data_IF_778489811107
#
_entry.id   IF_778489811107
#
_cell.length_a   1.000
_cell.length_b   1.000
_cell.length_c   1.000
_cell.angle_alpha   90.00
_cell.angle_beta   90.00
_cell.angle_gamma   90.00
#
_symmetry.space_group_name_H-M   'P 1'
#
loop_
_entity.id
_entity.type
_entity.pdbx_description
1 polymer ?
#
# COMPACT_ATOMS: atom_id res chain seq x y z
N UNK A 1 -12.11 -9.55 2.15
CA UNK A 1 -10.50 -9.82 2.37
C UNK A 1 -9.74 -9.02 1.73
N UNK A 2 -10.00 -9.24 0.44
CA UNK A 2 -9.17 -8.47 -0.61
C UNK A 2 -9.00 -7.08 -0.11
N UNK A 3 -10.22 -5.92 -0.18
CA UNK A 3 -10.29 -4.58 0.47
C UNK A 3 -9.29 -4.30 1.62
N UNK A 4 -8.32 -5.32 1.84
CA UNK A 4 -7.86 -4.98 2.97
C UNK A 4 -6.05 -5.08 2.88
N UNK A 5 -6.14 -5.87 1.54
CA UNK A 5 -4.32 -6.52 1.33
C UNK A 5 -4.07 -5.03 0.32
N UNK A 6 -3.00 -4.34 0.59
CA UNK A 6 -2.23 -3.54 0.06
C UNK A 6 -1.58 -3.80 -1.23
N UNK A 7 -1.68 -5.15 -1.54
CA UNK A 7 -1.08 -6.19 -2.93
C UNK A 7 -2.38 -5.89 -3.67
N UNK A 8 -3.46 -5.79 -3.19
CA UNK A 8 -4.37 -5.85 -4.35
C UNK A 8 -4.83 -4.39 -5.01
N UNK A 9 -4.46 -3.65 -4.13
CA UNK A 9 -4.29 -2.20 -4.85
C UNK A 9 -3.27 -1.85 -5.88
N UNK A 10 -1.78 -2.36 -5.60
CA UNK A 10 -1.02 -2.56 -6.16
C UNK A 10 -1.56 -3.37 -7.60
N UNK A 11 -2.22 -4.60 -7.30
CA UNK A 11 -2.28 -5.14 -8.92
C UNK A 11 -3.31 -4.42 -9.64
N UNK A 12 -4.26 -3.79 -8.92
CA UNK A 12 -5.39 -3.37 -9.29
C UNK A 12 -4.94 -2.04 -10.43
N UNK A 13 -3.99 -0.95 -9.75
CA UNK A 13 -3.79 0.15 -10.49
C UNK A 13 -2.10 -0.21 -11.77
N UNK A 14 -1.66 -1.19 -11.52
CA UNK A 14 -0.65 -2.01 -12.47
C UNK A 14 -2.13 -2.63 -13.83
N UNK A 15 -2.88 -3.36 -13.26
CA UNK A 15 -4.31 -3.59 -14.14
C UNK A 15 -4.71 -2.58 -14.91
N UNK A 16 -5.44 -1.17 -14.36
CA UNK A 16 -5.57 0.19 -14.78
C UNK A 16 -4.72 0.48 -15.62
N UNK A 17 -3.65 0.38 -15.54
CA UNK A 17 -2.62 1.15 -16.24
C UNK A 17 -2.19 0.39 -17.49
N UNK A 18 -2.25 -1.05 -17.53
CA UNK A 18 -1.54 -1.82 -18.65
C UNK A 18 -2.73 -2.13 -18.97
N UNK A 19 -4.15 -2.65 -19.06
CA UNK A 19 -4.89 -3.25 -19.74
C UNK A 19 -6.05 -1.97 -19.95
N UNK A 20 -6.57 -0.73 -19.51
CA UNK A 20 -7.35 -0.30 -19.48
C UNK A 20 -6.61 1.67 -19.90
N UNK A 21 -5.36 1.47 -19.53
CA UNK A 21 -4.63 2.86 -19.79
C UNK A 21 -5.64 3.86 -18.65
N UNK A 22 -6.48 3.40 -17.83
CA UNK A 22 -7.26 4.50 -16.95
C UNK A 22 -6.96 4.89 -15.49
N UNK A 23 -6.36 6.24 -15.13
CA UNK A 23 -5.68 6.61 -13.85
C UNK A 23 -6.68 6.92 -13.16
N UNK A 24 -8.07 7.20 -13.35
CA UNK A 24 -9.11 7.79 -12.39
C UNK A 24 -8.67 7.26 -11.38
N UNK A 25 -8.62 5.92 -11.08
CA UNK A 25 -8.44 5.05 -9.70
C UNK A 25 -6.95 5.09 -9.02
N UNK A 26 -5.90 5.69 -9.62
CA UNK A 26 -4.66 5.25 -9.23
C UNK A 26 -3.96 6.29 -8.43
N UNK A 27 -4.57 7.44 -8.40
CA UNK A 27 -4.35 8.11 -6.74
C UNK A 27 -5.02 7.54 -5.56
N UNK A 28 -6.30 6.91 -5.49
CA UNK A 28 -6.33 6.15 -4.65
C UNK A 28 -5.77 5.18 -4.13
N UNK A 29 -5.69 3.86 -5.32
CA UNK A 29 -4.74 2.85 -5.13
C UNK A 29 -3.45 3.37 -4.66
N UNK A 30 -2.09 4.68 -5.06
CA UNK A 30 -1.29 4.87 -4.18
C UNK A 30 -1.71 5.61 -2.72
N UNK A 31 -2.57 6.04 -1.93
CA UNK A 31 -3.11 6.55 -1.04
C UNK A 31 -2.94 5.27 -0.17
N UNK A 32 -3.79 4.04 -0.72
CA UNK A 32 -3.64 3.21 0.25
C UNK A 32 -2.56 2.05 0.49
N UNK A 33 -1.55 2.46 -0.23
CA UNK A 33 -0.27 1.86 -0.56
C UNK A 33 0.06 2.72 0.07
N UNK A 34 0.45 3.78 0.58
CA UNK A 34 1.74 4.96 1.53
C UNK A 34 0.81 4.82 2.39
N UNK A 35 -0.39 4.66 2.88
CA UNK A 35 -1.07 4.50 4.72
C UNK A 35 -0.23 3.01 5.21
N UNK A 36 -0.40 2.07 4.16
CA UNK A 36 0.26 0.67 4.59
C UNK A 36 1.30 0.55 4.78
N UNK A 37 2.43 1.26 3.93
CA UNK A 37 3.50 1.60 4.08
C UNK A 37 3.97 2.21 5.84
N UNK A 38 3.21 3.52 5.98
CA UNK A 38 3.45 4.57 6.88
C UNK A 38 3.45 3.64 7.88
N UNK A 39 1.72 2.75 8.47
CA UNK A 39 1.99 1.97 9.33
C UNK A 39 2.73 0.91 9.75
N UNK A 40 3.54 -0.35 8.58
CA UNK A 40 4.80 -0.49 8.52
C UNK A 40 5.66 0.04 9.24
N UNK A 41 5.99 1.09 8.56
CA UNK A 41 7.64 1.58 8.88
C UNK A 41 7.13 1.90 10.49
N UNK A 42 5.65 2.54 11.20
CA UNK A 42 5.52 2.98 12.40
C UNK A 42 5.78 1.91 13.09
N UNK A 43 5.25 0.33 12.89
CA UNK A 43 5.53 -0.37 13.51
C UNK A 43 6.81 -1.89 13.57
N UNK A 44 7.55 -1.45 12.56
CA UNK A 44 9.22 -1.31 12.43
C UNK A 44 9.95 -0.53 13.40
N UNK A 45 9.44 0.80 13.55
CA UNK A 45 10.42 2.09 13.85
C UNK A 45 9.71 1.48 15.63
N UNK A 46 9.03 0.45 16.14
CA UNK A 46 8.78 0.82 17.55
C UNK A 46 9.36 -0.96 17.60
N UNK A 47 9.58 -1.68 17.12
CA UNK A 47 9.62 -3.34 17.06
C UNK A 47 11.56 -3.05 17.37
N UNK A 48 11.73 -2.06 16.28
CA UNK A 48 13.57 -1.73 16.58
C UNK A 48 13.79 -0.99 17.79
N UNK A 49 12.83 -0.31 18.35
CA UNK A 49 13.55 0.13 19.74
C UNK A 49 13.37 -0.56 20.62
N UNK A 50 12.34 -1.04 20.90
CA UNK A 50 12.37 -2.66 21.57
C UNK A 50 13.13 -3.31 21.89
N UNK A 51 14.08 -4.02 20.61
CA UNK A 51 14.94 -4.77 20.75
C UNK A 51 16.21 -4.06 21.45
N UNK A 52 16.47 -2.68 21.34
CA UNK A 52 17.78 -1.98 21.63
C UNK A 52 17.54 -1.57 23.14
N UNK A 53 15.94 -1.39 23.96
CA UNK A 53 16.02 -1.24 25.39
C UNK A 53 15.87 -2.86 25.86
#
# INVERSE_FOLDING_TARGET
>A
FSSINPLSYVVDAVRGLIITGEISNLPLDIVAITIFDVIMFIVASISFRRIIE
#
